data_IF_026704859969
#
_entry.id   IF_026704859969
#
_cell.length_a   1.000
_cell.length_b   1.000
_cell.length_c   1.000
_cell.angle_alpha   90.00
_cell.angle_beta   90.00
_cell.angle_gamma   90.00
#
_symmetry.space_group_name_H-M   'P 1'
#
loop_
_entity.id
_entity.type
_entity.pdbx_description
1 polymer ?
#
# COMPACT_ATOMS: atom_id res chain seq x y z
N UNK A 1 0.58 -4.64 -14.19
CA UNK A 1 -0.39 -4.55 -13.19
C UNK A 1 -0.01 -3.51 -12.55
N UNK A 2 -1.26 -2.74 -12.10
CA UNK A 2 -1.10 -1.24 -11.25
C UNK A 2 -1.94 -1.25 -9.84
N UNK A 3 -1.57 -1.66 -8.73
CA UNK A 3 -2.23 -1.45 -7.93
C UNK A 3 -1.97 0.29 -7.65
N UNK A 4 -3.53 0.96 -7.54
CA UNK A 4 -3.34 2.42 -7.10
C UNK A 4 -4.68 2.51 -6.02
N UNK A 5 -4.08 3.64 -4.95
CA UNK A 5 -4.66 3.62 -4.13
C UNK A 5 -4.74 5.24 -4.34
N UNK A 6 -5.51 5.49 -3.30
CA UNK A 6 -5.61 7.27 -3.38
C UNK A 6 -5.87 7.57 -1.65
N UNK A 7 -5.68 9.41 -2.10
CA UNK A 7 -5.50 10.23 -0.35
C UNK A 7 -6.98 10.60 -0.02
N UNK A 8 -7.01 10.42 1.28
CA UNK A 8 -8.24 11.03 1.46
C UNK A 8 -9.23 9.55 1.46
N UNK A 9 -9.30 8.21 1.68
CA UNK A 9 -10.15 7.25 1.78
C UNK A 9 -10.39 6.69 3.17
N UNK A 10 -11.71 7.08 2.20
CA UNK A 10 -13.04 6.65 3.85
C UNK A 10 -12.35 5.26 4.06
N UNK A 11 -12.12 4.59 3.53
CA UNK A 11 -11.92 3.09 4.05
C UNK A 11 -10.99 2.96 5.19
N UNK A 12 -10.00 3.06 4.56
CA UNK A 12 -8.14 3.51 5.02
C UNK A 12 -8.80 4.43 6.58
N UNK A 13 -9.43 5.65 6.53
CA UNK A 13 -9.45 6.47 7.63
C UNK A 13 -10.04 5.54 8.63
N UNK A 14 -11.33 4.74 8.17
CA UNK A 14 -12.32 3.57 9.21
C UNK A 14 -11.49 3.15 9.93
N UNK A 15 -10.31 2.37 8.86
CA UNK A 15 -9.57 1.29 9.37
C UNK A 15 -8.67 1.99 10.20
N UNK A 16 -7.68 3.17 10.40
CA UNK A 16 -6.72 4.26 10.88
C UNK A 16 -7.87 3.87 12.68
N UNK A 17 -8.86 5.12 12.44
CA UNK A 17 -9.49 5.27 13.47
C UNK A 17 -10.32 4.04 14.13
N UNK A 18 -10.47 3.13 13.98
CA UNK A 18 -11.05 1.93 14.14
C UNK A 18 -12.85 2.13 14.29
N UNK A 19 -13.45 3.32 13.34
CA UNK A 19 -14.77 3.73 13.20
C UNK A 19 -15.55 2.34 12.62
N UNK A 20 -16.60 2.06 13.57
CA UNK A 20 -17.43 0.92 12.91
C UNK A 20 -18.30 1.29 11.55
N UNK A 21 -18.52 0.41 10.56
CA UNK A 21 -19.39 0.46 9.49
C UNK A 21 -19.97 -0.56 9.44
N UNK A 22 -20.34 -1.82 10.32
CA UNK A 22 -21.12 -3.07 10.01
C UNK A 22 -20.01 -4.10 9.47
N UNK A 23 -21.14 -4.58 7.95
CA UNK A 23 -20.16 -5.48 7.50
C UNK A 23 -19.17 -5.30 6.70
N UNK A 24 -18.98 -4.40 6.25
CA UNK A 24 -17.50 -3.94 5.33
C UNK A 24 -16.40 -3.68 6.75
N UNK A 25 -16.45 -3.87 7.81
CA UNK A 25 -15.57 -3.93 9.01
C UNK A 25 -14.97 -5.20 8.14
N UNK A 26 -15.33 -6.25 8.26
CA UNK A 26 -14.81 -7.98 8.17
C UNK A 26 -13.81 -7.34 6.47
N UNK A 27 -14.21 -6.24 5.67
CA UNK A 27 -13.23 -6.34 4.35
C UNK A 27 -11.97 -5.41 4.91
N UNK A 28 -12.28 -4.41 5.55
CA UNK A 28 -11.40 -3.25 6.60
C UNK A 28 -10.22 -4.08 7.30
N UNK A 29 -10.74 -5.53 7.92
CA UNK A 29 -10.11 -5.90 8.80
C UNK A 29 -8.23 -6.09 7.98
N UNK A 30 -8.06 -6.20 6.51
CA UNK A 30 -7.27 -6.38 5.91
C UNK A 30 -6.01 -4.90 6.06
N UNK A 31 -6.71 -4.04 5.70
CA UNK A 31 -6.34 -2.36 6.40
C UNK A 31 -5.75 -2.05 7.65
N UNK A 32 -6.59 -3.02 8.55
CA UNK A 32 -6.14 -2.81 10.32
C UNK A 32 -5.09 -3.71 10.15
N UNK A 33 -5.35 -4.59 9.78
CA UNK A 33 -3.94 -5.88 9.92
C UNK A 33 -2.28 -4.75 9.15
N UNK A 34 -2.65 -4.11 8.06
CA UNK A 34 -1.00 -3.22 7.89
C UNK A 34 -1.34 -2.27 8.56
N UNK A 35 -2.23 -0.82 9.23
CA UNK A 35 -2.15 -0.53 10.25
C UNK A 35 -0.97 -1.32 11.38
N UNK A 36 -2.10 -2.17 12.01
CA UNK A 36 -1.22 -2.77 13.17
C UNK A 36 0.47 -2.95 13.31
N UNK A 37 0.60 -3.84 11.83
CA UNK A 37 1.70 -4.15 11.39
C UNK A 37 3.02 -2.63 11.66
N UNK A 38 2.40 -1.57 10.97
CA UNK A 38 3.18 -0.30 10.94
C UNK A 38 3.03 0.50 12.18
N UNK A 39 2.14 -0.29 13.13
CA UNK A 39 2.14 1.40 14.38
C UNK A 39 2.78 1.81 14.97
N UNK A 40 4.29 1.47 15.33
CA UNK A 40 5.25 1.94 15.67
C UNK A 40 5.53 3.36 14.54
N UNK A 41 5.73 3.07 13.39
CA UNK A 41 5.80 3.93 11.98
C UNK A 41 4.74 5.17 12.23
N UNK A 42 3.40 4.68 12.58
CA UNK A 42 2.28 6.06 12.16
C UNK A 42 2.19 6.40 13.37
N UNK A 43 2.53 5.71 14.52
CA UNK A 43 2.32 7.03 16.19
C UNK A 43 3.77 7.55 15.97
N UNK A 44 4.62 7.68 15.56
CA UNK A 44 5.67 8.87 14.76
C UNK A 44 5.36 9.78 14.41
N UNK A 45 3.99 9.30 13.59
CA UNK A 45 3.65 10.42 12.48
C UNK A 45 2.18 11.53 14.11
N UNK A 46 3.02 12.47 14.06
CA UNK A 46 1.87 13.46 15.27
C UNK A 46 1.06 13.84 14.99
N UNK A 47 0.36 14.21 13.63
CA UNK A 47 -0.79 14.20 13.03
C UNK A 47 -1.83 13.07 12.38
N UNK A 48 -2.80 13.10 12.45
CA UNK A 48 -3.70 12.52 12.38
C UNK A 48 -3.57 12.51 10.28
N UNK A 49 -3.77 12.98 10.02
CA UNK A 49 -3.63 13.36 8.57
C UNK A 49 -2.44 12.70 7.47
N UNK A 50 -1.00 13.13 8.48
CA UNK A 50 -0.32 12.40 8.14
C UNK A 50 -0.35 11.24 7.97
N UNK A 51 -0.61 10.54 9.20
CA UNK A 51 -1.02 9.26 10.02
C UNK A 51 -1.98 8.29 8.83
N UNK A 52 -3.34 9.32 7.95
CA UNK A 52 -4.15 8.53 7.52
C UNK A 52 -3.55 8.70 6.00
N UNK A 53 -2.29 9.79 4.84
CA UNK A 53 -2.06 9.35 4.06
C UNK A 53 -0.80 8.31 3.97
N UNK A 54 -0.10 8.01 5.03
CA UNK A 54 0.59 7.37 5.03
C UNK A 54 0.51 6.17 5.25
N UNK A 55 -1.05 5.29 5.97
CA UNK A 55 -1.79 3.95 5.92
C UNK A 55 -1.98 3.97 4.58
N UNK A 56 -2.34 4.93 3.76
CA UNK A 56 -2.86 4.77 2.68
C UNK A 56 -1.82 4.29 1.75
N UNK A 57 -0.30 4.84 1.72
CA UNK A 57 0.33 4.79 1.00
C UNK A 57 0.92 2.88 1.43
N UNK A 58 0.84 2.90 2.44
CA UNK A 58 1.27 1.76 3.14
C UNK A 58 0.28 -0.15 2.61
N UNK A 59 -1.18 0.65 2.12
CA UNK A 59 -2.06 -0.11 2.43
C UNK A 59 -1.76 -0.59 0.25
N UNK A 60 -1.41 0.28 -0.10
CA UNK A 60 -0.87 0.39 -1.61
C UNK A 60 0.34 -0.88 -1.60
N UNK A 61 1.52 -0.43 -1.39
CA UNK A 61 2.29 -1.36 -1.22
C UNK A 61 1.97 -2.98 -0.56
N UNK A 62 1.27 -3.17 0.66
CA UNK A 62 1.05 -4.27 0.89
C UNK A 62 -0.02 -5.37 0.06
N UNK A 63 -0.52 -4.25 -0.69
CA UNK A 63 -1.62 -4.76 -1.65
C UNK A 63 -0.77 -5.32 -3.16
N UNK A 64 0.15 -4.59 -3.50
CA UNK A 64 1.20 -5.01 -4.49
C UNK A 64 2.06 -5.98 -4.40
N UNK A 65 2.66 -6.22 -2.97
CA UNK A 65 3.20 -7.54 -2.55
C UNK A 65 2.14 -8.43 -2.86
N UNK A 66 0.82 -8.29 -1.90
CA UNK A 66 -0.20 -9.35 -2.73
C UNK A 66 -0.15 -9.94 -3.71
N UNK A 67 -0.70 -9.00 -4.70
CA UNK A 67 -0.42 -9.35 -6.36
C UNK A 67 0.63 -10.44 -6.55
N UNK A 68 1.90 -10.06 -6.31
CA UNK A 68 3.12 -10.57 -6.48
C UNK A 68 2.96 -12.09 -6.23
N UNK A 69 2.73 -12.23 -4.90
CA UNK A 69 2.71 -13.23 -4.42
C UNK A 69 1.33 -14.23 -4.92
N UNK A 70 0.27 -13.72 -5.50
CA UNK A 70 -0.50 -14.69 -6.12
C UNK A 70 0.14 -15.80 -7.16
N UNK A 71 -0.70 -17.16 -7.25
CA UNK A 71 -0.31 -18.22 -7.97
C UNK A 71 -0.37 -17.69 -9.29
N UNK A 72 -1.61 -16.93 -9.79
CA UNK A 72 -1.32 -16.10 -11.57
C UNK A 72 -0.28 -15.25 -11.84
N UNK A 73 0.17 -14.56 -10.80
CA UNK A 73 1.32 -14.01 -11.12
C UNK A 73 2.75 -14.31 -11.17
N UNK A 74 2.94 -15.23 -10.15
CA UNK A 74 4.26 -16.36 -10.33
C UNK A 74 4.28 -17.31 -11.41
N UNK A 75 2.96 -17.74 -11.91
CA UNK A 75 2.98 -18.49 -13.13
C UNK A 75 3.51 -18.22 -14.23
N UNK A 76 2.79 -16.37 -14.45
CA UNK A 76 3.50 -15.66 -15.56
C UNK A 76 4.80 -15.42 -15.16
N UNK A 77 5.55 -15.22 -14.31
CA UNK A 77 6.86 -15.09 -14.12
C UNK A 77 7.76 -16.38 -14.64
N UNK A 78 7.03 -17.86 -14.14
CA UNK A 78 7.73 -18.78 -14.01
C UNK A 78 7.76 -19.88 -15.50
N UNK A 79 6.99 -18.91 -16.91
CA UNK A 79 6.64 -19.44 -17.88
C UNK A 79 7.37 -18.23 -18.65
N UNK A 80 8.35 -16.89 -18.07
CA UNK A 80 9.16 -16.29 -18.44
C UNK A 80 8.08 -15.38 -19.50
N UNK A 81 7.05 -15.29 -18.85
CA UNK A 81 6.16 -14.01 -19.57
C UNK A 81 6.31 -12.37 -19.25
N UNK A 82 6.85 -11.74 -19.94
CA UNK A 82 7.11 -10.49 -19.34
C UNK A 82 5.78 -9.93 -18.56
N UNK A 83 5.94 -9.19 -17.54
CA UNK A 83 4.94 -8.57 -16.63
C UNK A 83 5.59 -8.55 -15.36
N UNK A 84 4.98 -6.81 -15.42
CA UNK A 84 5.68 -5.79 -13.88
C UNK A 84 4.35 -5.58 -12.92
N UNK A 85 4.34 -5.71 -11.81
CA UNK A 85 3.52 -5.07 -10.76
C UNK A 85 4.07 -3.78 -10.14
N UNK A 86 3.09 -2.52 -10.16
CA UNK A 86 3.50 -1.37 -9.85
C UNK A 86 2.68 -0.72 -8.79
N UNK A 87 3.34 -0.27 -7.76
CA UNK A 87 2.03 0.18 -6.35
C UNK A 87 2.15 1.68 -6.68
N UNK A 88 1.07 2.99 -7.21
CA UNK A 88 1.20 4.04 -7.34
C UNK A 88 0.28 4.58 -6.15
N UNK A 89 0.09 5.81 -6.46
CA UNK A 89 -1.00 6.73 -5.32
C UNK A 89 -1.41 8.12 -6.01
N UNK A 90 -2.42 8.42 -5.84
CA UNK A 90 -3.16 9.82 -6.46
C UNK A 90 -3.59 10.79 -5.07
N UNK A 91 -3.48 11.77 -5.39
CA UNK A 91 -4.50 12.94 -4.83
C UNK A 91 -5.66 13.48 -5.36
N UNK A 92 -7.02 13.52 -4.77
CA UNK A 92 -8.21 14.03 -4.67
C UNK A 92 -8.29 15.49 -5.02
N UNK A 93 -7.09 15.93 -4.33
CA UNK A 93 -7.02 17.78 -4.29
C UNK A 93 -6.76 17.84 -5.19
N UNK A 94 -5.14 16.99 -5.99
CA UNK A 94 -4.16 17.86 -6.92
C UNK A 94 -4.37 16.84 -8.17
N UNK A 95 -5.27 15.69 -8.53
CA UNK A 95 -4.86 14.40 -9.73
C UNK A 95 -4.08 14.14 -10.12
N UNK A 96 -3.22 14.51 -9.40
CA UNK A 96 -1.48 13.80 -9.53
C UNK A 96 -1.27 12.52 -9.12
N UNK A 97 -0.91 11.68 -9.55
CA UNK A 97 -0.58 10.29 -9.87
C UNK A 97 0.96 10.68 -9.28
N UNK A 98 1.57 9.71 -8.33
CA UNK A 98 2.77 9.43 -7.40
C UNK A 98 3.42 7.71 -7.57
N UNK A 99 3.65 7.93 -8.00
CA UNK A 99 4.85 6.34 -8.00
C UNK A 99 5.52 5.75 -6.39
N UNK A 100 5.20 5.36 -5.86
CA UNK A 100 5.48 5.09 -4.80
C UNK A 100 7.09 3.93 -4.35
N UNK A 101 7.51 4.09 -5.75
CA UNK A 101 8.64 2.81 -5.68
C UNK A 101 9.11 1.28 -5.70
N UNK A 102 7.41 1.07 -5.62
CA UNK A 102 7.44 -0.30 -5.51
C UNK A 102 7.01 -0.72 -7.29
N UNK A 103 7.73 -1.74 -8.12
CA UNK A 103 8.01 -2.00 -9.18
C UNK A 103 8.60 -2.87 -9.22
N UNK A 104 8.21 -4.40 -9.67
CA UNK A 104 8.52 -6.10 -9.65
C UNK A 104 8.33 -6.46 -11.08
N UNK A 105 9.50 -6.47 -11.60
CA UNK A 105 9.11 -7.72 -12.54
C UNK A 105 9.34 -8.86 -12.41
N UNK A 106 9.63 -9.47 -11.26
CA UNK A 106 10.49 -10.83 -10.73
C UNK A 106 9.98 -11.24 -9.21
N UNK A 107 9.81 -12.52 -9.06
CA UNK A 107 9.78 -12.72 -7.38
C UNK A 107 10.62 -12.34 -6.69
N UNK A 108 12.21 -12.63 -7.19
CA UNK A 108 13.15 -12.15 -6.12
C UNK A 108 13.57 -10.45 -6.12
N UNK A 109 12.88 -9.54 -6.70
CA UNK A 109 12.46 -8.29 -6.56
C UNK A 109 11.49 -7.92 -5.51
N UNK A 110 10.86 -8.71 -5.10
CA UNK A 110 9.77 -8.28 -4.39
C UNK A 110 9.80 -7.86 -2.92
N UNK A 111 11.29 -8.95 -2.27
CA UNK A 111 11.93 -8.22 -1.12
C UNK A 111 12.46 -6.72 -0.85
N UNK A 112 13.18 -6.43 -1.91
CA UNK A 112 14.16 -4.87 -2.36
C UNK A 112 13.05 -3.95 -2.57
N UNK A 113 11.84 -4.10 -3.23
CA UNK A 113 11.23 -3.48 -4.23
C UNK A 113 10.42 -3.11 -2.45
N UNK A 114 9.58 -3.70 -2.09
CA UNK A 114 9.49 -3.70 -0.42
C UNK A 114 9.87 -2.90 0.40
N UNK A 115 10.95 -3.00 0.48
CA UNK A 115 11.78 -2.14 1.35
C UNK A 115 12.44 -0.44 1.34
N UNK A 116 12.12 -0.62 -0.62
CA UNK A 116 12.98 0.59 -1.03
C UNK A 116 11.50 1.64 -0.90
N UNK A 117 10.45 0.87 -1.47
CA UNK A 117 8.90 1.44 -1.13
C UNK A 117 8.81 2.40 0.49
N UNK A 118 8.98 1.19 1.58
CA UNK A 118 8.69 1.58 3.03
C UNK A 118 10.08 2.83 3.40
N UNK A 119 10.98 2.58 2.26
CA UNK A 119 12.26 3.87 2.55
C UNK A 119 11.48 5.29 2.13
N UNK A 120 10.84 5.18 1.15
CA UNK A 120 10.91 6.16 1.06
C UNK A 120 9.38 6.76 0.83
N UNK A 121 8.36 6.14 1.65
CA UNK A 121 7.70 6.51 2.30
C UNK A 121 7.93 7.32 3.29
N UNK A 122 8.59 6.53 3.91
CA UNK A 122 9.00 7.11 5.58
C UNK A 122 9.74 8.84 5.37
N UNK A 123 10.71 9.01 4.47
CA UNK A 123 11.10 10.29 4.00
C UNK A 123 9.83 11.56 3.38
N UNK A 124 9.48 10.93 2.96
CA UNK A 124 8.44 12.18 1.88
C UNK A 124 7.62 12.11 3.17
N UNK A 125 7.35 12.38 3.94
CA UNK A 125 6.56 12.95 5.71
C UNK A 125 7.11 14.68 6.24
N UNK A 126 7.06 15.33 4.88
CA UNK A 126 7.40 16.65 4.60
C UNK A 126 7.06 17.40 4.32
#
# INVERSE_FOLDING_TARGET
>A
IIVVGHYGCGGVYAALTGRRLGLTDNWLRHIVDVRDRHAALLEGLGDERARWDRLCELNVIQQARHVCETTVVHDAWNRGQPLCVHGWIYGLQDGLLRDLGFSVGSEQEIPSACAQALERTSRDAG
#
